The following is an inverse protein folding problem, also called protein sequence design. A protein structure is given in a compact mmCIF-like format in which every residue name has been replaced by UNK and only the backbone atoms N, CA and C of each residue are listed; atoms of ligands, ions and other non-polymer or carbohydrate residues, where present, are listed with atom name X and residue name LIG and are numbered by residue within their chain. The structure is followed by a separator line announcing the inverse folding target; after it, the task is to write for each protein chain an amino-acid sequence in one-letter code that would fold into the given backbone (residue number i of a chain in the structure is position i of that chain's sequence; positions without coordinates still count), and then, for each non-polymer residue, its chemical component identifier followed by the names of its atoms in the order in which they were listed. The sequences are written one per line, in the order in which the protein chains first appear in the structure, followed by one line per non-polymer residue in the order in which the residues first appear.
data_IF_650594099437
#
_entry.id   IF_650594099437
#
_cell.length_a   1.000
_cell.length_b   1.000
_cell.length_c   1.000
_cell.angle_alpha   90.00
_cell.angle_beta   90.00
_cell.angle_gamma   90.00
#
_symmetry.space_group_name_H-M   'P 1'
#
loop_
_entity.id
_entity.type
_entity.pdbx_description
1 polymer ?
#
# COMPACT_ATOMS: atom_id res chain seq x y z
N UNK A 1 -27.03 -6.46 51.69
CA UNK A 1 -26.91 -5.72 50.08
C UNK A 1 -26.52 -7.15 49.43
N UNK A 2 -26.66 -6.36 47.99
CA UNK A 2 -27.01 -7.96 47.05
C UNK A 2 -25.48 -7.97 46.20
N UNK A 3 -24.78 -9.20 46.31
CA UNK A 3 -23.09 -9.39 45.90
C UNK A 3 -23.23 -8.63 44.74
N UNK A 4 -23.71 -9.09 43.61
CA UNK A 4 -23.59 -8.54 42.05
C UNK A 4 -24.25 -7.46 42.31
N UNK A 5 -24.69 -6.77 42.58
CA UNK A 5 -25.04 -5.12 42.25
C UNK A 5 -23.29 -4.59 43.10
N UNK A 6 -23.00 -5.25 43.64
CA UNK A 6 -21.31 -4.43 44.15
C UNK A 6 -20.44 -5.16 43.70
N UNK A 7 -20.35 -5.86 43.07
CA UNK A 7 -19.33 -6.48 41.91
C UNK A 7 -19.52 -6.02 40.20
N UNK A 8 -20.32 -5.31 40.05
CA UNK A 8 -20.93 -4.73 38.90
C UNK A 8 -20.42 -3.12 38.92
N UNK A 9 -20.77 -2.50 40.35
CA UNK A 9 -20.72 -1.52 40.44
C UNK A 9 -19.11 -1.23 40.59
N UNK A 10 -17.97 -1.96 41.04
CA UNK A 10 -16.67 -2.34 40.90
C UNK A 10 -16.50 -2.16 39.93
N UNK A 11 -16.64 -3.35 39.04
CA UNK A 11 -16.42 -3.49 37.65
C UNK A 11 -16.35 -2.24 36.64
N UNK A 12 -17.72 -1.50 36.79
CA UNK A 12 -18.46 -0.12 36.08
C UNK A 12 -17.02 0.83 36.50
N UNK A 13 -16.78 1.42 37.91
CA UNK A 13 -15.96 2.06 38.52
C UNK A 13 -14.71 1.54 37.95
N UNK A 14 -13.80 0.71 37.99
CA UNK A 14 -12.62 0.01 37.42
C UNK A 14 -12.36 0.19 35.94
N UNK A 15 -13.77 0.24 35.39
CA UNK A 15 -13.44 0.41 34.00
C UNK A 15 -13.21 1.11 33.85
N UNK A 16 -14.32 2.79 33.89
CA UNK A 16 -14.44 4.29 33.88
C UNK A 16 -12.88 4.77 34.66
N UNK A 17 -11.81 4.22 35.53
CA UNK A 17 -10.67 4.82 35.90
C UNK A 17 -9.55 4.80 35.30
N UNK A 18 -10.10 2.98 34.37
CA UNK A 18 -9.31 2.72 33.44
C UNK A 18 -9.14 3.58 31.81
N UNK A 19 -10.27 4.20 31.34
CA UNK A 19 -10.40 4.85 30.56
C UNK A 19 -9.77 6.14 30.72
N UNK A 20 -10.13 6.55 31.83
CA UNK A 20 -9.73 8.25 32.11
C UNK A 20 -8.03 8.17 32.25
N UNK A 21 -7.22 7.42 32.72
CA UNK A 21 -6.29 6.80 32.99
C UNK A 21 -5.45 6.87 31.26
N UNK A 22 -6.08 6.03 30.59
CA UNK A 22 -5.96 6.33 28.95
C UNK A 22 -5.77 7.28 28.91
N UNK A 23 -7.24 8.39 28.66
CA UNK A 23 -6.79 9.68 28.05
C UNK A 23 -5.64 10.39 28.39
N UNK A 24 -5.81 10.25 29.71
CA UNK A 24 -4.73 11.42 30.72
C UNK A 24 -3.63 10.49 29.70
N UNK A 25 -2.97 9.56 29.99
CA UNK A 25 -1.73 9.37 29.56
C UNK A 25 -1.42 9.89 28.15
N UNK A 26 -2.67 9.33 26.88
CA UNK A 26 -2.56 9.73 25.68
C UNK A 26 -2.35 11.11 25.10
N UNK A 27 -2.84 12.04 26.27
CA UNK A 27 -3.14 13.55 26.15
C UNK A 27 -1.80 13.91 26.32
N UNK A 28 -1.27 13.37 27.70
CA UNK A 28 0.33 13.93 27.99
C UNK A 28 1.47 13.23 26.93
N UNK A 29 1.40 12.54 26.14
CA UNK A 29 2.18 11.99 24.97
C UNK A 29 2.43 13.23 23.69
N UNK A 30 1.24 13.18 23.44
CA UNK A 30 0.59 14.42 22.68
C UNK A 30 1.26 15.34 22.62
N UNK A 31 0.69 16.15 24.25
CA UNK A 31 1.38 17.31 24.68
C UNK A 31 3.01 17.31 24.43
N UNK A 32 3.35 16.15 25.06
CA UNK A 32 4.76 16.40 24.99
C UNK A 32 5.75 16.16 23.60
N UNK A 33 5.06 15.94 22.79
CA UNK A 33 4.90 15.87 21.11
C UNK A 33 5.19 17.15 21.01
N UNK A 34 4.48 18.11 21.08
CA UNK A 34 4.03 19.29 20.80
C UNK A 34 4.88 20.61 21.53
N UNK A 35 5.13 20.33 22.35
CA UNK A 35 6.64 20.61 22.81
C UNK A 35 7.63 20.56 22.60
N UNK A 36 8.22 19.11 22.10
CA UNK A 36 9.05 18.99 21.63
C UNK A 36 9.68 19.09 19.99
N UNK A 37 7.78 19.12 19.45
CA UNK A 37 8.72 20.04 18.11
C UNK A 37 8.66 21.36 18.23
N UNK A 38 7.94 22.32 18.90
CA UNK A 38 8.17 23.67 19.45
C UNK A 38 9.56 23.64 19.35
N UNK A 39 10.14 23.01 20.36
CA UNK A 39 11.49 23.42 20.86
C UNK A 39 12.64 22.68 20.25
N UNK A 40 12.03 21.80 18.95
CA UNK A 40 13.23 21.63 18.02
C UNK A 40 12.85 22.97 16.20
N UNK A 41 12.00 23.25 16.30
CA UNK A 41 11.83 24.89 16.03
C UNK A 41 12.30 26.21 16.47
N UNK A 42 12.08 26.25 17.72
CA UNK A 42 12.64 27.48 18.22
C UNK A 42 14.15 27.53 18.55
N UNK A 43 14.80 25.69 18.59
CA UNK A 43 16.62 25.54 18.39
C UNK A 43 16.78 25.69 17.49
N UNK A 44 16.47 25.28 16.30
CA UNK A 44 16.83 26.11 14.73
C UNK A 44 16.39 27.05 14.17
N UNK A 45 16.05 28.10 14.70
CA UNK A 45 15.86 29.69 14.38
C UNK A 45 16.22 30.68 15.46
N UNK A 46 17.13 29.70 16.72
CA UNK A 46 18.54 30.49 17.09
C UNK A 46 19.83 30.63 16.48
N UNK A 47 20.03 31.49 16.34
CA UNK A 47 20.97 31.77 15.25
C UNK A 47 22.65 32.53 16.30
N UNK A 48 22.24 32.55 17.74
CA UNK A 48 23.18 32.76 18.83
C UNK A 48 24.25 31.90 19.19
N UNK A 49 23.80 30.74 19.17
CA UNK A 49 23.98 29.05 19.24
C UNK A 49 25.10 29.11 18.25
N UNK A 50 26.39 28.44 19.05
CA UNK A 50 27.72 27.80 17.79
C UNK A 50 26.70 26.60 17.33
N UNK A 51 27.31 26.09 15.85
CA UNK A 51 26.44 25.30 15.12
C UNK A 51 26.54 24.00 15.77
N UNK A 52 27.78 23.64 16.27
CA UNK A 52 27.92 22.22 16.61
C UNK A 52 26.94 21.74 18.02
N UNK A 53 26.88 22.70 18.88
CA UNK A 53 26.54 22.99 19.88
C UNK A 53 24.81 22.47 19.91
N UNK A 54 24.46 23.32 18.71
CA UNK A 54 23.22 23.75 17.76
C UNK A 54 22.66 22.20 17.42
N UNK A 55 23.52 21.43 16.47
CA UNK A 55 22.97 20.00 16.30
C UNK A 55 23.19 18.97 17.02
N UNK A 56 24.01 19.23 18.05
CA UNK A 56 23.98 18.32 19.20
C UNK A 56 22.42 18.18 20.06
N UNK A 57 21.95 19.50 20.13
CA UNK A 57 20.54 19.72 20.90
C UNK A 57 19.99 19.54 20.28
N UNK A 58 19.83 19.76 18.95
CA UNK A 58 18.59 19.09 18.36
C UNK A 58 18.58 17.75 17.65
N UNK A 59 19.87 16.65 17.67
CA UNK A 59 19.69 15.31 17.47
C UNK A 59 19.11 15.04 18.74
N UNK A 60 19.85 15.46 20.21
CA UNK A 60 19.03 15.10 21.40
C UNK A 60 17.62 15.00 21.43
N UNK A 61 16.88 16.19 21.01
CA UNK A 61 15.79 16.11 20.95
C UNK A 61 14.80 15.58 20.20
N UNK A 62 15.28 15.23 18.61
CA UNK A 62 14.65 14.25 17.61
C UNK A 62 14.98 12.93 18.60
N UNK A 63 15.75 12.60 18.95
CA UNK A 63 15.92 10.91 19.67
C UNK A 63 14.57 10.98 20.45
N UNK A 64 14.22 11.95 21.48
CA UNK A 64 13.79 11.90 22.16
C UNK A 64 12.21 12.05 21.36
N UNK A 65 12.01 12.61 21.00
CA UNK A 65 10.61 12.47 19.93
C UNK A 65 10.19 11.45 19.06
N UNK A 66 11.45 10.76 18.37
CA UNK A 66 11.45 9.51 18.30
C UNK A 66 11.04 8.39 19.14
N UNK A 67 11.37 8.76 20.39
CA UNK A 67 11.04 7.57 21.46
C UNK A 67 9.58 7.77 21.64
N UNK A 68 9.43 8.45 22.32
CA UNK A 68 7.84 8.64 21.87
C UNK A 68 6.59 8.13 21.18
N UNK A 69 7.11 8.48 19.81
CA UNK A 69 6.66 8.07 18.33
C UNK A 69 6.73 6.71 18.39
N UNK A 70 7.52 5.94 18.85
CA UNK A 70 7.99 4.14 18.59
C UNK A 70 7.01 3.61 19.66
N UNK A 71 6.78 4.28 21.00
CA UNK A 71 6.22 3.80 22.23
C UNK A 71 4.57 4.09 21.84
N UNK A 72 4.08 5.20 21.03
CA UNK A 72 2.95 5.46 20.86
C UNK A 72 2.84 4.03 19.69
N UNK A 73 3.18 4.23 18.96
CA UNK A 73 2.61 3.05 17.67
C UNK A 73 3.16 1.66 18.45
N UNK A 74 3.74 0.98 19.21
CA UNK A 74 3.69 0.34 20.12
C UNK A 74 2.55 -0.49 20.73
N UNK A 75 1.74 1.46 21.41
CA UNK A 75 0.71 1.05 22.37
C UNK A 75 -0.26 0.83 21.13
N UNK A 76 -0.66 1.49 20.44
CA UNK A 76 -1.29 1.54 19.12
C UNK A 76 -1.66 0.44 19.02
N UNK A 77 0.00 -0.56 18.52
CA UNK A 77 -0.40 -2.07 18.07
C UNK A 77 -0.51 -3.37 19.20
N UNK A 78 -0.53 -2.92 20.28
CA UNK A 78 -0.89 -3.72 21.74
C UNK A 78 -2.62 -3.63 21.62
N UNK A 79 -3.16 -2.11 21.55
CA UNK A 79 -4.35 -1.67 21.13
C UNK A 79 -5.12 -2.84 20.63
N UNK A 80 -5.13 -2.46 19.14
CA UNK A 80 -5.34 -3.29 18.10
C UNK A 80 -5.03 -5.05 18.27
N UNK A 81 -3.92 -5.43 18.60
CA UNK A 81 -4.17 -6.69 19.00
C UNK A 81 -4.89 -7.48 19.94
N UNK A 82 -5.05 -6.25 21.03
CA UNK A 82 -6.02 -6.77 22.06
C UNK A 82 -7.63 -6.59 21.65
N UNK A 83 -8.01 -5.48 21.04
CA UNK A 83 -9.39 -5.65 20.62
C UNK A 83 -9.25 -6.66 18.89
N UNK A 84 -8.72 -6.93 18.35
CA UNK A 84 -8.39 -7.74 17.60
C UNK A 84 -8.94 -9.25 18.48
N UNK A 85 -8.39 -9.67 19.80
CA UNK A 85 -8.46 -10.72 20.26
C UNK A 85 -10.03 -10.92 20.29
N UNK A 86 -10.48 -9.22 21.16
CA UNK A 86 -11.92 -9.42 22.30
C UNK A 86 -12.75 -9.17 21.11
N UNK A 87 -12.77 -8.33 19.79
CA UNK A 87 -14.00 -8.63 18.62
C UNK A 87 -14.05 -9.55 17.63
N UNK A 88 -12.59 -10.20 17.47
CA UNK A 88 -12.29 -11.41 16.17
C UNK A 88 -12.93 -12.46 16.78
N UNK A 89 -12.94 -12.68 18.12
CA UNK A 89 -13.59 -14.47 18.21
C UNK A 89 -15.24 -14.22 18.16
N UNK A 90 -16.30 -13.10 18.03
CA UNK A 90 -17.07 -12.66 18.06
C UNK A 90 -17.67 -12.07 16.48
N UNK A 91 -18.60 -13.14 16.08
CA UNK A 91 -19.32 -12.31 15.04
C UNK A 91 -19.55 -10.95 14.74
N UNK A 92 -18.44 -9.65 15.08
CA UNK A 92 -19.37 -8.54 15.14
C UNK A 92 -19.35 -8.07 13.54
N UNK A 93 -19.26 -6.59 13.64
CA UNK A 93 -18.84 -5.87 12.12
C UNK A 93 -17.78 -6.31 12.16
N UNK A 94 -17.04 -5.84 12.97
CA UNK A 94 -15.64 -5.48 13.01
C UNK A 94 -14.95 -6.82 11.90
N UNK A 95 -15.43 -8.10 12.64
CA UNK A 95 -14.92 -9.47 11.92
C UNK A 95 -15.36 -9.63 10.47
N UNK A 96 -16.72 -8.90 10.20
CA UNK A 96 -16.69 -9.15 9.11
C UNK A 96 -16.26 -8.03 7.88
N UNK A 97 -15.61 -6.78 8.90
CA UNK A 97 -14.55 -5.96 7.83
C UNK A 97 -13.49 -6.27 8.02
N UNK A 98 -12.76 -6.94 8.89
CA UNK A 98 -11.05 -7.26 8.75
C UNK A 98 -11.46 -8.70 7.92
N UNK A 99 -12.27 -9.32 7.88
CA UNK A 99 -11.88 -10.46 6.38
C UNK A 99 -12.50 -10.24 4.94
N UNK A 100 -13.24 -9.06 4.88
CA UNK A 100 -13.84 -8.21 3.81
C UNK A 100 -12.17 -8.16 3.06
N UNK A 101 -12.22 -8.77 1.97
CA UNK A 101 -11.26 -8.08 0.99
C UNK A 101 -11.01 -6.78 0.53
N UNK A 102 -9.92 -6.18 0.99
CA UNK A 102 -9.79 -4.72 0.84
C UNK A 102 -9.33 -4.88 -0.57
N UNK A 103 -10.38 -4.29 -1.56
CA UNK A 103 -9.99 -4.03 -2.84
C UNK A 103 -9.13 -2.40 -3.04
N UNK A 104 -8.60 -2.63 -3.77
CA UNK A 104 -7.37 -1.75 -4.35
C UNK A 104 -7.55 -0.01 -3.58
N UNK A 105 -8.77 0.17 -4.40
CA UNK A 105 -9.27 1.38 -4.02
C UNK A 105 -9.38 1.77 -2.29
N UNK A 106 -9.22 0.87 -1.91
CA UNK A 106 -9.48 0.67 -0.14
C UNK A 106 -8.21 1.02 0.15
N UNK A 107 -7.21 0.36 -0.66
CA UNK A 107 -5.55 0.80 0.19
C UNK A 107 -4.93 1.98 0.50
N UNK A 108 -5.31 1.97 -1.35
CA UNK A 108 -5.08 3.76 -2.17
C UNK A 108 -5.38 4.70 -1.30
N UNK A 109 -4.63 5.78 -0.48
CA UNK A 109 -5.27 6.72 0.52
C UNK A 109 -5.31 8.12 -0.99
N UNK A 110 -4.41 8.22 -1.11
CA UNK A 110 -3.87 9.44 -2.65
C UNK A 110 -3.50 8.77 -4.00
N UNK A 111 -3.43 9.30 -5.22
CA UNK A 111 -2.80 9.67 -6.07
C UNK A 111 -2.12 10.52 -6.34
N UNK A 112 -1.30 10.67 -7.17
CA UNK A 112 -0.51 12.16 -7.48
C UNK A 112 -1.14 12.65 -8.62
N UNK A 113 -1.53 14.12 -8.85
CA UNK A 113 -1.86 14.36 -10.08
C UNK A 113 -0.94 14.64 -10.98
N UNK A 114 -1.16 14.30 -11.98
CA UNK A 114 -0.76 13.99 -13.26
C UNK A 114 -0.18 15.88 -13.79
N UNK A 115 1.16 15.42 -14.11
CA UNK A 115 1.69 16.71 -14.09
C UNK A 115 2.65 18.09 -12.77
N UNK A 116 2.27 17.34 -11.70
CA UNK A 116 2.61 18.16 -10.21
C UNK A 116 3.74 17.62 -10.33
N UNK A 117 4.37 16.80 -11.06
CA UNK A 117 6.01 16.11 -10.47
C UNK A 117 6.60 16.30 -11.18
N UNK A 118 6.69 16.92 -12.68
CA UNK A 118 7.55 17.44 -13.51
C UNK A 118 8.40 18.22 -13.37
N UNK A 119 8.16 19.33 -12.16
CA UNK A 119 9.42 20.19 -11.67
C UNK A 119 10.85 19.53 -10.69
N UNK A 120 10.37 18.09 -10.50
CA UNK A 120 10.91 17.00 -9.46
C UNK A 120 11.85 15.84 -10.55
N UNK A 121 11.69 16.20 -11.83
CA UNK A 121 12.40 15.33 -12.68
C UNK A 121 13.96 15.96 -12.72
N UNK A 122 14.70 16.49 -11.66
CA UNK A 122 15.55 17.18 -11.97
C UNK A 122 17.01 15.89 -12.62
N UNK A 123 17.32 16.11 -14.32
CA UNK A 123 18.34 15.47 -14.80
C UNK A 123 18.95 15.22 -13.58
N UNK A 124 20.01 14.52 -13.19
CA UNK A 124 21.36 14.62 -12.64
C UNK A 124 22.19 15.69 -13.31
N UNK A 125 22.89 16.69 -12.49
CA UNK A 125 23.48 18.08 -13.23
C UNK A 125 24.50 17.26 -13.46
N UNK A 126 24.65 18.04 -14.65
CA UNK A 126 26.05 17.93 -15.77
C UNK A 126 27.21 18.73 -15.16
N UNK A 127 27.52 17.89 -14.62
CA UNK A 127 29.10 19.02 -13.50
C UNK A 127 29.56 19.91 -14.64
N UNK A 128 28.89 21.20 -14.93
CA UNK A 128 29.84 22.09 -15.64
C UNK A 128 30.80 22.67 -14.53
N UNK A 129 31.66 23.10 -14.48
CA UNK A 129 32.66 23.35 -13.28
C UNK A 129 32.82 25.18 -13.68
N UNK A 130 31.50 25.82 -12.81
CA UNK A 130 31.92 27.43 -12.64
C UNK A 130 31.63 27.69 -11.68
N UNK A 131 32.48 28.13 -10.58
CA UNK A 131 32.46 28.61 -9.64
C UNK A 131 31.97 30.06 -9.44
N UNK A 132 30.66 30.50 -9.40
CA UNK A 132 30.02 31.78 -9.41
C UNK A 132 29.09 31.80 -7.97
N UNK A 133 30.03 32.52 -7.29
CA UNK A 133 29.38 32.68 -5.14
C UNK A 133 28.03 33.81 -5.67
N UNK A 134 27.12 33.57 -5.75
CA UNK A 134 25.85 34.28 -5.68
C UNK A 134 25.01 33.83 -4.37
N UNK A 135 24.99 34.38 -3.34
CA UNK A 135 23.97 34.14 -2.32
C UNK A 135 22.50 34.16 -2.73
N UNK A 136 22.09 33.41 -3.89
CA UNK A 136 20.29 33.53 -4.12
C UNK A 136 19.48 32.47 -3.57
N UNK A 137 18.72 32.80 -2.59
CA UNK A 137 18.35 31.63 -2.13
C UNK A 137 17.35 30.85 -3.32
N UNK A 138 18.06 29.63 -3.26
CA UNK A 138 17.33 29.08 -4.53
C UNK A 138 15.93 28.55 -4.30
N UNK A 139 14.68 28.75 -5.36
CA UNK A 139 13.40 28.60 -5.17
C UNK A 139 12.70 26.91 -5.19
N UNK A 140 12.18 26.99 -3.42
CA UNK A 140 11.79 25.73 -3.48
C UNK A 140 10.54 24.89 -4.79
N UNK A 141 11.13 23.75 -5.04
CA UNK A 141 10.47 23.51 -5.56
C UNK A 141 8.57 22.87 -5.66
N UNK A 142 8.10 22.89 -6.28
CA UNK A 142 6.58 22.97 -5.78
C UNK A 142 6.46 21.30 -5.49
N UNK A 143 5.63 21.57 -4.08
CA UNK A 143 5.40 19.92 -3.93
C UNK A 143 4.12 19.29 -4.71
N UNK A 144 4.06 17.95 -4.46
CA UNK A 144 3.37 17.53 -5.31
C UNK A 144 1.84 17.36 -5.08
N UNK A 145 1.19 17.71 -5.42
CA UNK A 145 -0.11 17.61 -5.08
C UNK A 145 -0.89 16.18 -5.09
N UNK A 146 -1.65 15.54 -3.78
CA UNK A 146 -2.38 14.63 -3.83
C UNK A 146 -3.68 14.79 -3.72
N UNK A 147 -4.61 13.74 -4.83
CA UNK A 147 -6.00 13.19 -4.57
C UNK A 147 -6.41 12.37 -3.81
N UNK A 148 -7.06 13.17 -2.96
CA UNK A 148 -7.67 11.94 -2.02
C UNK A 148 -8.82 11.78 -2.27
N UNK A 149 -9.85 12.24 -2.94
CA UNK A 149 -11.21 11.87 -3.27
C UNK A 149 -11.25 10.54 -4.42
N UNK A 150 -11.97 9.64 -4.00
CA UNK A 150 -12.09 8.42 -4.52
C UNK A 150 -12.58 8.11 -5.70
N UNK A 151 -13.74 8.68 -6.22
CA UNK A 151 -14.33 8.95 -7.25
C UNK A 151 -13.17 9.64 -8.54
N UNK A 152 -12.83 11.02 -8.11
CA UNK A 152 -11.75 11.31 -8.75
C UNK A 152 -10.24 10.89 -9.19
N UNK A 153 -9.96 9.81 -8.27
CA UNK A 153 -8.88 8.90 -8.71
C UNK A 153 -9.13 8.02 -9.56
N UNK A 154 -10.79 7.57 -9.53
CA UNK A 154 -10.59 6.16 -9.95
C UNK A 154 -10.93 7.16 -11.71
N UNK A 155 -11.31 8.19 -11.93
CA UNK A 155 -10.74 9.25 -13.39
C UNK A 155 -9.77 9.63 -13.57
N UNK A 156 -9.18 9.75 -12.42
CA UNK A 156 -7.85 10.48 -13.00
C UNK A 156 -6.71 8.76 -13.94
N UNK A 157 -6.91 8.13 -12.70
CA UNK A 157 -6.51 6.58 -13.35
C UNK A 157 -6.96 6.24 -14.76
N UNK A 158 -8.37 6.30 -14.82
CA UNK A 158 -8.66 5.93 -16.36
C UNK A 158 -8.57 6.74 -17.55
N UNK A 159 -8.06 8.21 -17.24
CA UNK A 159 -7.45 9.11 -18.11
C UNK A 159 -6.06 8.57 -18.09
N UNK A 160 -5.27 8.33 -16.87
CA UNK A 160 -3.80 8.15 -17.00
C UNK A 160 -3.64 6.92 -17.70
N UNK A 161 -4.58 5.76 -17.24
CA UNK A 161 -4.17 4.17 -18.15
C UNK A 161 -5.21 4.34 -19.80
N UNK A 162 -5.78 5.19 -19.84
CA UNK A 162 -6.23 5.01 -21.68
C UNK A 162 -5.84 5.89 -22.37
N UNK A 163 -5.51 7.15 -21.90
CA UNK A 163 -4.72 8.32 -22.89
C UNK A 163 -3.82 8.50 -22.85
N UNK A 164 -2.91 7.77 -21.20
CA UNK A 164 -1.09 8.25 -21.29
C UNK A 164 -0.29 7.02 -21.49
N UNK A 165 -0.71 5.80 -20.38
CA UNK A 165 0.36 4.73 -20.11
C UNK A 165 0.12 4.04 -22.07
N UNK A 166 -1.17 3.63 -22.25
CA UNK A 166 -1.53 3.06 -23.49
C UNK A 166 -1.04 3.64 -24.92
N UNK A 167 -1.20 5.08 -24.55
CA UNK A 167 -1.21 5.61 -26.12
C UNK A 167 0.58 5.77 -26.13
N UNK A 168 1.34 5.79 -24.79
CA UNK A 168 2.69 6.64 -24.81
C UNK A 168 3.82 5.61 -25.56
N UNK A 169 4.63 6.11 -26.19
CA UNK A 169 5.49 5.45 -27.10
C UNK A 169 5.01 3.94 -28.40
N UNK A 170 3.56 4.21 -28.28
CA UNK A 170 2.84 3.12 -29.59
C UNK A 170 2.69 4.19 -30.52
N UNK A 171 3.09 4.27 -31.33
CA UNK A 171 2.67 5.11 -32.57
C UNK A 171 3.13 3.48 -33.82
N UNK A 172 2.47 2.57 -32.85
CA UNK A 172 2.14 1.46 -33.58
C UNK A 172 1.15 1.94 -34.92
N UNK A 173 2.13 1.61 -36.06
CA UNK A 173 1.14 1.38 -37.34
C UNK A 173 0.78 0.20 -37.39
N UNK A 174 -0.98 0.38 -37.85
CA UNK A 174 -1.81 -0.77 -37.45
C UNK A 174 -1.99 -1.69 -39.12
N UNK A 175 -1.01 -1.04 -39.70
CA UNK A 175 -0.66 -2.27 -41.08
C UNK A 175 0.34 -2.74 -40.95
N UNK A 176 1.36 -2.38 -40.23
CA UNK A 176 2.93 -2.91 -39.92
C UNK A 176 2.27 -4.08 -38.71
N UNK A 177 1.56 -3.33 -37.75
CA UNK A 177 0.92 -4.30 -36.53
C UNK A 177 0.47 -5.58 -37.52
N UNK A 178 -0.53 -5.50 -38.41
CA UNK A 178 -1.15 -6.64 -38.95
C UNK A 178 -0.37 -7.43 -40.02
N UNK A 179 0.89 -7.03 -40.29
CA UNK A 179 1.73 -7.57 -41.25
C UNK A 179 2.19 -8.26 -40.55
N UNK A 180 3.16 -7.79 -39.24
CA UNK A 180 3.87 -8.25 -38.05
C UNK A 180 2.59 -9.98 -37.55
N UNK A 181 1.63 -9.67 -37.40
CA UNK A 181 0.92 -10.75 -36.93
C UNK A 181 0.70 -11.71 -38.17
N UNK A 182 0.41 -11.69 -39.31
CA UNK A 182 0.26 -12.63 -40.43
C UNK A 182 1.87 -13.40 -40.46
N UNK A 183 2.71 -13.12 -40.31
CA UNK A 183 4.10 -13.07 -40.18
C UNK A 183 4.58 -13.74 -39.08
N UNK A 184 4.05 -13.74 -38.42
CA UNK A 184 4.45 -14.44 -36.94
C UNK A 184 3.67 -15.81 -37.07
N UNK A 185 1.80 -15.32 -37.13
CA UNK A 185 1.09 -16.48 -37.43
C UNK A 185 2.17 -17.72 -39.00
N UNK A 186 2.36 -16.79 -39.73
CA UNK A 186 2.58 -18.21 -40.94
C UNK A 186 4.02 -18.89 -40.55
N UNK A 187 4.78 -18.05 -39.64
CA UNK A 187 5.91 -18.54 -39.16
C UNK A 187 5.68 -19.11 -37.77
N UNK A 188 4.71 -19.64 -37.45
CA UNK A 188 4.00 -20.66 -36.60
C UNK A 188 4.08 -22.14 -37.47
N UNK A 189 5.24 -22.50 -38.30
CA UNK A 189 5.47 -23.81 -38.75
C UNK A 189 5.23 -25.26 -37.75
N UNK A 190 4.96 -25.00 -36.36
CA UNK A 190 4.41 -25.91 -35.55
C UNK A 190 3.05 -26.87 -35.66
N UNK A 191 3.00 -27.35 -36.57
CA UNK A 191 1.41 -28.13 -36.30
C UNK A 191 1.22 -29.24 -35.45
N UNK A 192 0.33 -29.24 -34.57
CA UNK A 192 0.11 -30.29 -33.97
C UNK A 192 0.34 -32.03 -34.59
N UNK A 193 0.99 -32.79 -33.95
CA UNK A 193 1.18 -33.79 -33.89
C UNK A 193 -0.45 -34.51 -34.29
N UNK A 194 -1.06 -35.89 -35.74
CA UNK A 194 -1.86 -36.31 -35.35
C UNK A 194 -2.29 -36.90 -33.93
N UNK A 195 -1.32 -37.21 -32.68
CA UNK A 195 -1.28 -37.85 -31.63
C UNK A 195 -2.37 -36.66 -30.93
N UNK A 196 -1.59 -34.99 -31.08
CA UNK A 196 -1.80 -34.04 -30.38
C UNK A 196 -2.83 -33.99 -30.48
N UNK A 197 -3.71 -33.40 -31.91
CA UNK A 197 -4.63 -33.06 -32.68
C UNK A 197 -5.76 -34.16 -31.93
N UNK A 198 -5.86 -35.40 -31.87
CA UNK A 198 -6.94 -36.50 -30.91
C UNK A 198 -6.81 -36.18 -29.40
N UNK A 199 -5.70 -35.77 -28.93
CA UNK A 199 -5.97 -34.92 -27.79
C UNK A 199 -6.91 -33.99 -27.47
N UNK A 200 -6.58 -32.16 -28.30
CA UNK A 200 -7.22 -31.77 -28.25
C UNK A 200 -8.67 -31.91 -29.00
N UNK A 201 -8.82 -33.08 -29.49
CA UNK A 201 -10.69 -33.39 -29.87
C UNK A 201 -11.09 -34.17 -28.66
N UNK A 202 -10.35 -35.00 -27.52
CA UNK A 202 -10.90 -35.23 -26.24
C UNK A 202 -11.63 -34.42 -25.50
N UNK A 203 -13.24 -34.69 -25.17
CA UNK A 203 -13.76 -33.82 -24.32
C UNK A 203 -13.43 -33.80 -23.14
N UNK A 204 -13.09 -33.16 -22.76
CA UNK A 204 -12.55 -32.62 -21.13
C UNK A 204 -13.82 -33.19 -19.89
N UNK A 205 -13.22 -34.19 -19.08
CA UNK A 205 -14.33 -34.96 -18.63
C UNK A 205 -14.21 -33.90 -17.21
N UNK A 206 -15.54 -34.35 -17.10
CA UNK A 206 -16.24 -33.47 -15.90
C UNK A 206 -15.33 -33.56 -14.21
N UNK A 207 -14.65 -34.76 -14.06
CA UNK A 207 -13.70 -34.80 -13.15
C UNK A 207 -12.02 -34.19 -13.10
N UNK A 208 -11.79 -33.78 -14.19
CA UNK A 208 -10.80 -32.75 -14.32
C UNK A 208 -10.99 -31.48 -14.72
N UNK A 209 -12.61 -30.86 -14.62
CA UNK A 209 -12.87 -29.52 -13.86
C UNK A 209 -12.79 -29.68 -12.65
N UNK A 210 -13.39 -30.74 -12.02
CA UNK A 210 -13.49 -30.46 -10.66
C UNK A 210 -12.68 -30.44 -9.90
N UNK A 211 -11.90 -31.27 -10.25
CA UNK A 211 -10.60 -31.49 -9.38
C UNK A 211 -9.70 -30.23 -9.10
N UNK A 212 -9.59 -29.17 -10.25
CA UNK A 212 -8.89 -27.75 -9.95
C UNK A 212 -9.72 -27.06 -9.26
N UNK A 213 -11.07 -27.10 -9.50
CA UNK A 213 -11.93 -26.30 -8.58
C UNK A 213 -11.89 -26.75 -7.31
N UNK A 214 -11.83 -27.69 -6.81
CA UNK A 214 -12.01 -27.79 -5.43
C UNK A 214 -10.47 -27.85 -4.97
N UNK A 215 -9.34 -28.28 -5.67
CA UNK A 215 -7.98 -27.43 -5.06
C UNK A 215 -7.85 -25.89 -5.27
N UNK A 216 -8.51 -25.33 -6.10
CA UNK A 216 -8.37 -23.25 -5.69
C UNK A 216 -9.24 -23.15 -4.65
N UNK A 217 -8.55 -22.77 -3.63
CA UNK A 217 -8.45 -21.52 -2.08
C UNK A 217 -9.82 -20.67 -2.91
N UNK A 218 -10.75 -20.76 -2.33
CA UNK A 218 -11.28 -19.69 -2.59
C UNK A 218 -10.93 -18.40 -2.42
N UNK A 219 -9.79 -18.05 -1.76
CA UNK A 219 -9.33 -16.93 -1.16
C UNK A 219 -8.29 -16.40 -2.30
N UNK A 220 -8.15 -17.48 -3.48
CA UNK A 220 -7.01 -17.49 -4.61
C UNK A 220 -7.40 -16.43 -6.11
N UNK A 221 -6.59 -14.86 -5.75
CA UNK A 221 -6.57 -14.15 -6.74
C UNK A 221 -6.71 -14.63 -7.91
N UNK A 222 -8.14 -14.85 -9.12
CA UNK A 222 -7.74 -14.99 -10.56
C UNK A 222 -7.33 -14.13 -11.63
N UNK A 223 -6.17 -14.82 -12.18
CA UNK A 223 -5.92 -14.26 -13.27
C UNK A 223 -6.71 -13.16 -13.96
N UNK A 224 -5.97 -12.67 -15.11
CA UNK A 224 -6.63 -11.56 -16.26
C UNK A 224 -8.12 -12.97 -17.05
N UNK A 225 -7.72 -14.09 -17.18
CA UNK A 225 -8.71 -14.35 -18.19
C UNK A 225 -10.25 -15.20 -16.74
N UNK A 226 -9.82 -15.00 -15.91
CA UNK A 226 -10.96 -15.20 -14.58
C UNK A 226 -10.38 -16.48 -14.01
N UNK A 227 -9.43 -17.01 -14.61
CA UNK A 227 -8.58 -18.71 -13.80
C UNK A 227 -7.89 -18.28 -12.67
N UNK A 228 -8.29 -18.82 -11.38
CA UNK A 228 -7.21 -19.04 -10.58
C UNK A 228 -5.31 -19.71 -10.89
N UNK A 229 -4.76 -19.48 -10.15
CA UNK A 229 -4.00 -19.95 -11.06
C UNK A 229 -3.34 -21.79 -10.76
N UNK A 230 -4.24 -22.08 -9.95
CA UNK A 230 -4.40 -23.84 -9.43
C UNK A 230 -5.14 -24.69 -10.25
N UNK A 231 -6.15 -23.92 -10.96
CA UNK A 231 -6.96 -24.24 -11.96
C UNK A 231 -5.83 -24.41 -13.50
N UNK A 232 -4.81 -23.42 -13.55
CA UNK A 232 -3.96 -23.73 -14.68
C UNK A 232 -2.99 -24.85 -13.77
N UNK A 233 -2.52 -24.78 -13.30
CA UNK A 233 -1.60 -25.78 -12.94
C UNK A 233 -1.86 -27.33 -12.79
N UNK A 234 -3.11 -27.74 -12.42
CA UNK A 234 -3.43 -29.17 -12.73
C UNK A 234 -3.42 -29.83 -13.72
N UNK A 235 -4.14 -29.29 -14.99
CA UNK A 235 -4.15 -30.12 -16.27
C UNK A 235 -2.48 -30.13 -16.87
N UNK A 236 -1.55 -29.31 -16.43
CA UNK A 236 -0.29 -28.80 -17.26
C UNK A 236 0.62 -29.85 -16.00
N UNK A 237 1.22 -31.07 -16.59
CA UNK A 237 1.57 -31.92 -16.01
C UNK A 237 3.01 -31.31 -15.75
N UNK A 238 3.96 -30.82 -16.46
CA UNK A 238 5.05 -29.66 -15.80
C UNK A 238 5.13 -28.93 -14.30
N UNK A 239 3.70 -29.22 -13.33
CA UNK A 239 3.99 -28.56 -12.46
C UNK A 239 3.30 -29.72 -11.21
N UNK A 240 3.50 -30.90 -11.32
CA UNK A 240 3.05 -32.00 -10.89
C UNK A 240 4.36 -32.10 -9.37
N UNK A 241 6.14 -31.65 -10.13
CA UNK A 241 6.74 -32.07 -8.99
C UNK A 241 6.68 -30.35 -7.98
N UNK A 242 5.94 -29.47 -7.89
CA UNK A 242 6.06 -28.07 -6.80
C UNK A 242 4.75 -28.48 -6.09
N UNK A 243 4.24 -29.95 -5.94
CA UNK A 243 3.38 -29.87 -4.59
C UNK A 243 3.93 -30.52 -3.22
#
# INVERSE_FOLDING_TARGET
MNPQRTYHKFITEAMDMAKDRERNVKHHAQKKETELNKAISRLSENRDLDDTTRSEKLAGLKKELRGIKQENHKWMRCFIAAKDCLEGETVSKYYFQSNKESKLRDIICALITPGTNEANQIHPPVMEDHPTQSNEEAPIPPQPQYKKYSPKMAEMMRDYHGETLQKDGIDVDMEMQESMIKLTISNISAAPSEGEKTQFTLKMKREEVLKPLNMSKNDSAPRINGATNKFHKVPNNRHIEDE
#
